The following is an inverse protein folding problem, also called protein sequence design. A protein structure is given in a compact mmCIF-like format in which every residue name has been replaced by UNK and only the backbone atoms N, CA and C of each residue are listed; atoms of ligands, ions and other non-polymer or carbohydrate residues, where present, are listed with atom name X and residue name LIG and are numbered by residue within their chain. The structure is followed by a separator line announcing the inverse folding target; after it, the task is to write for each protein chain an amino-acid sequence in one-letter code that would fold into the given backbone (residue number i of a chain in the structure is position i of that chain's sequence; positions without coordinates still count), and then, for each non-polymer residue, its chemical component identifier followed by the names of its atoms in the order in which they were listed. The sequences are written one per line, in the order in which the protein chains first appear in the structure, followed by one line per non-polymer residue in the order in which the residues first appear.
data_IF_078173199638
#
_entry.id   IF_078173199638
#
_cell.length_a   1.000
_cell.length_b   1.000
_cell.length_c   1.000
_cell.angle_alpha   90.00
_cell.angle_beta   90.00
_cell.angle_gamma   90.00
#
_symmetry.space_group_name_H-M   'P 1'
#
loop_
_entity.id
_entity.type
_entity.pdbx_description
1 polymer ?
#
# COMPACT_ATOMS: atom_id res chain seq x y z
N UNK A 1 12.46 -4.87 -13.79
CA UNK A 1 12.19 -4.03 -13.36
C UNK A 1 14.07 -3.13 -12.70
N UNK A 2 14.06 -2.13 -12.38
CA UNK A 2 15.65 -2.21 -11.95
C UNK A 2 15.33 -2.34 -10.37
N UNK A 3 16.47 -2.71 -10.05
CA UNK A 3 17.04 -3.13 -8.96
C UNK A 3 16.37 -2.46 -7.77
N UNK A 4 15.21 -2.51 -7.10
CA UNK A 4 14.96 -1.99 -5.90
C UNK A 4 15.83 -2.30 -4.77
N UNK A 5 16.27 -1.22 -4.22
CA UNK A 5 17.26 -1.06 -3.19
C UNK A 5 16.59 -1.53 -1.99
N UNK A 6 15.57 -2.88 -2.20
CA UNK A 6 15.20 -3.24 -0.99
C UNK A 6 16.30 -4.30 -0.22
N UNK A 7 17.46 -4.43 -0.79
CA UNK A 7 18.25 -5.49 -0.15
C UNK A 7 19.52 -4.57 -0.02
N UNK A 8 19.82 -4.66 1.05
CA UNK A 8 20.93 -4.06 1.94
C UNK A 8 22.51 -4.71 0.86
N UNK A 9 22.44 -5.60 0.50
CA UNK A 9 23.38 -6.45 -0.40
C UNK A 9 23.85 -6.02 -1.44
N UNK A 10 24.92 -5.48 -1.79
CA UNK A 10 25.34 -4.59 -2.94
C UNK A 10 25.18 -5.27 -4.48
N UNK A 11 24.24 -4.75 -5.06
CA UNK A 11 24.10 -5.22 -6.40
C UNK A 11 25.81 -5.07 -7.17
N UNK A 12 26.00 -6.56 -8.04
CA UNK A 12 27.54 -5.98 -8.96
C UNK A 12 27.03 -4.79 -9.45
N UNK A 13 26.07 -4.06 -10.04
CA UNK A 13 25.56 -2.90 -10.26
C UNK A 13 25.77 -1.99 -9.27
N UNK A 14 26.55 -1.74 -8.23
CA UNK A 14 26.49 -0.46 -7.63
C UNK A 14 25.85 1.01 -8.03
N UNK A 15 24.91 1.10 -8.67
CA UNK A 15 25.34 2.58 -9.48
C UNK A 15 25.39 3.67 -8.40
N UNK A 16 26.26 4.50 -8.57
CA UNK A 16 26.95 5.11 -7.23
C UNK A 16 25.89 6.86 -7.87
N UNK A 17 24.94 6.82 -8.40
CA UNK A 17 24.27 8.16 -8.20
C UNK A 17 22.84 7.84 -7.82
N UNK A 18 22.65 8.34 -6.58
CA UNK A 18 21.34 8.02 -5.86
C UNK A 18 20.55 8.59 -6.76
N UNK A 19 20.78 9.69 -7.02
CA UNK A 19 19.88 10.17 -8.34
C UNK A 19 19.51 9.80 -9.55
N UNK A 20 19.96 8.86 -9.99
CA UNK A 20 19.51 7.30 -11.06
C UNK A 20 18.73 7.04 -10.44
N UNK A 21 18.57 6.47 -9.24
CA UNK A 21 17.60 5.55 -8.62
C UNK A 21 16.59 6.38 -8.30
N UNK A 22 16.44 7.54 -8.10
CA UNK A 22 15.62 8.97 -7.92
C UNK A 22 15.36 8.96 -8.79
N UNK A 23 15.41 9.04 -10.27
CA UNK A 23 15.15 9.54 -11.78
C UNK A 23 14.17 7.62 -11.91
N UNK A 24 14.68 7.05 -11.83
CA UNK A 24 14.59 5.47 -12.39
C UNK A 24 13.08 4.75 -11.87
N UNK A 25 12.93 5.33 -10.83
CA UNK A 25 11.62 5.24 -9.33
C UNK A 25 10.91 5.59 -9.12
N UNK A 26 11.37 6.94 -8.78
CA UNK A 26 10.70 8.27 -7.90
C UNK A 26 9.62 8.99 -8.93
N UNK A 27 10.75 9.54 -10.28
CA UNK A 27 10.24 10.19 -11.24
C UNK A 27 8.86 9.61 -12.03
N UNK A 28 9.14 8.46 -12.03
CA UNK A 28 8.42 8.11 -12.65
C UNK A 28 6.89 7.47 -12.70
N UNK A 29 5.80 8.02 -12.87
CA UNK A 29 4.54 7.89 -12.22
C UNK A 29 3.63 6.78 -12.13
N UNK A 30 4.22 5.87 -13.49
CA UNK A 30 3.67 4.37 -13.04
C UNK A 30 4.04 3.90 -11.87
N UNK A 31 4.78 4.07 -11.16
CA UNK A 31 4.97 2.78 -10.03
C UNK A 31 4.55 3.74 -8.77
N UNK A 32 3.87 4.91 -9.00
CA UNK A 32 2.40 5.41 -8.32
C UNK A 32 1.17 5.38 -8.53
N UNK A 33 0.87 4.76 -9.47
CA UNK A 33 -0.80 5.08 -10.01
C UNK A 33 -1.60 4.02 -9.09
N UNK A 34 -1.28 3.03 -8.72
CA UNK A 34 -2.45 1.99 -8.08
C UNK A 34 -2.89 2.79 -6.35
N UNK A 35 -1.50 3.26 -5.55
CA UNK A 35 -2.20 4.18 -4.38
C UNK A 35 -3.14 5.49 -5.15
N UNK A 36 -2.54 6.02 -5.90
CA UNK A 36 -3.85 7.05 -6.59
C UNK A 36 -5.38 6.41 -7.02
N UNK A 37 -5.16 5.44 -7.43
CA UNK A 37 -6.58 5.21 -8.43
C UNK A 37 -7.04 4.22 -7.34
N UNK A 38 -6.71 3.60 -6.27
CA UNK A 38 -7.16 2.81 -4.77
C UNK A 38 -7.86 4.59 -4.12
N UNK A 39 -7.35 5.63 -4.08
CA UNK A 39 -7.47 6.64 -3.64
C UNK A 39 -9.26 7.38 -4.34
N UNK A 40 -8.93 7.64 -5.12
CA UNK A 40 -9.48 7.97 -6.49
C UNK A 40 -11.18 7.49 -6.18
N UNK A 41 -11.18 5.98 -6.62
CA UNK A 41 -12.43 5.39 -6.10
C UNK A 41 -12.71 5.15 -4.66
N UNK A 42 -12.42 5.56 -3.59
CA UNK A 42 -12.53 5.85 -2.42
C UNK A 42 -13.40 7.14 -2.48
N UNK A 43 -12.78 7.71 -3.32
CA UNK A 43 -13.40 9.16 -3.04
C UNK A 43 -14.78 9.34 -3.58
N UNK A 44 -14.91 8.70 -4.76
CA UNK A 44 -16.13 8.70 -5.49
C UNK A 44 -16.92 8.02 -5.07
N UNK A 45 -16.57 6.75 -4.17
CA UNK A 45 -17.97 6.21 -3.52
C UNK A 45 -18.23 6.71 -2.30
N UNK A 46 -17.29 7.54 -1.35
CA UNK A 46 -17.67 8.56 -0.03
C UNK A 46 -18.58 9.95 -0.96
N UNK A 47 -18.09 10.58 -2.13
CA UNK A 47 -19.21 11.62 -2.18
C UNK A 47 -20.68 10.73 -3.29
N UNK A 48 -20.71 9.81 -3.21
CA UNK A 48 -21.74 9.02 -3.86
C UNK A 48 -22.40 8.86 -2.59
N UNK A 49 -22.04 8.40 -1.76
CA UNK A 49 -22.65 8.07 -0.34
C UNK A 49 -23.16 9.45 0.35
N UNK A 50 -22.63 10.23 0.18
CA UNK A 50 -23.35 11.70 0.90
C UNK A 50 -24.01 12.22 -0.48
N UNK A 51 -23.78 11.87 -1.41
CA UNK A 51 -24.68 12.71 -2.84
C UNK A 51 -26.27 12.02 -2.56
N UNK A 52 -25.91 10.58 -2.25
CA UNK A 52 -27.55 10.13 -1.90
C UNK A 52 -28.55 9.83 -0.55
N UNK A 53 -27.37 10.18 0.43
CA UNK A 53 -27.86 10.68 1.80
C UNK A 53 -28.02 9.50 2.34
N UNK A 54 -27.49 8.40 1.50
CA UNK A 54 -27.24 7.20 2.22
C UNK A 54 -26.85 6.70 3.68
N UNK A 55 -26.77 7.94 4.67
CA UNK A 55 -26.00 8.12 6.18
C UNK A 55 -26.16 6.60 7.09
N UNK A 56 -26.78 5.91 7.06
CA UNK A 56 -27.51 4.86 7.56
C UNK A 56 -27.96 3.44 7.44
N UNK A 57 -27.01 3.03 6.04
CA UNK A 57 -26.68 1.34 6.32
C UNK A 57 -25.89 1.11 6.94
N UNK A 58 -26.40 0.59 8.41
CA UNK A 58 -25.04 0.34 9.29
C UNK A 58 -24.50 -1.26 8.94
N UNK A 59 -23.04 -0.96 9.19
CA UNK A 59 -22.79 -2.58 8.40
C UNK A 59 -23.10 -3.16 9.77
N UNK A 60 -22.32 -4.61 9.63
CA UNK A 60 -22.64 -5.20 10.56
C UNK A 60 -21.25 -5.04 11.14
N UNK A 61 -21.21 -5.30 12.29
CA UNK A 61 -19.76 -5.20 13.21
C UNK A 61 -18.85 -6.24 13.10
N UNK A 62 -19.45 -7.49 12.39
CA UNK A 62 -18.48 -8.42 12.03
C UNK A 62 -17.96 -7.70 10.81
N UNK A 63 -18.44 -7.13 9.81
CA UNK A 63 -17.50 -6.50 8.60
C UNK A 63 -16.34 -5.27 9.07
N UNK A 64 -17.19 -4.81 10.26
CA UNK A 64 -16.48 -3.58 10.23
C UNK A 64 -15.15 -4.08 11.27
N UNK A 65 -15.37 -4.95 11.77
CA UNK A 65 -13.74 -6.10 13.04
C UNK A 65 -13.34 -6.49 11.84
N UNK A 66 -13.76 -7.14 10.66
CA UNK A 66 -12.60 -7.75 9.51
C UNK A 66 -11.70 -6.58 8.77
N UNK A 67 -12.43 -5.72 8.66
CA UNK A 67 -12.02 -4.43 7.80
C UNK A 67 -10.96 -4.00 8.81
N UNK A 68 -11.38 -3.66 10.04
CA UNK A 68 -9.96 -2.97 10.89
C UNK A 68 -8.95 -4.12 11.18
N UNK A 69 -9.14 -5.66 11.36
CA UNK A 69 -8.19 -6.31 11.45
C UNK A 69 -7.43 -6.18 9.74
N UNK A 70 -8.13 -6.18 8.80
CA UNK A 70 -7.34 -6.49 7.51
C UNK A 70 -6.34 -5.48 7.94
N UNK A 71 -7.22 -4.47 7.37
CA UNK A 71 -6.27 -3.01 7.78
C UNK A 71 -4.73 -2.72 8.69
N UNK A 72 -5.08 -3.70 9.52
CA UNK A 72 -4.08 -3.10 10.67
C UNK A 72 -2.98 -4.57 9.91
N UNK A 73 -3.32 -5.43 9.44
CA UNK A 73 -2.45 -6.52 8.84
C UNK A 73 -2.02 -6.06 7.39
N UNK A 74 -2.30 -5.49 6.73
CA UNK A 74 -1.75 -5.04 5.66
C UNK A 74 -0.89 -3.51 5.78
N UNK A 75 -1.17 -3.05 6.66
CA UNK A 75 -0.22 -1.96 7.19
C UNK A 75 1.07 -2.36 7.88
N UNK A 76 0.62 -3.73 8.93
CA UNK A 76 1.97 -4.04 9.49
C UNK A 76 2.62 -4.91 8.23
N UNK A 77 2.41 -5.77 6.98
CA UNK A 77 2.91 -5.86 6.13
C UNK A 77 3.71 -5.37 5.52
N UNK A 78 3.21 -3.87 4.80
CA UNK A 78 3.93 -2.73 4.19
C UNK A 78 5.26 -2.65 4.97
N UNK A 79 5.10 -2.31 5.73
CA UNK A 79 5.94 -1.88 6.90
C UNK A 79 7.35 -2.90 7.19
N UNK A 80 6.58 -4.00 7.97
CA UNK A 80 7.70 -4.87 7.91
C UNK A 80 8.06 -6.16 7.29
N UNK A 81 7.20 -6.20 6.12
CA UNK A 81 7.52 -6.85 4.99
C UNK A 81 9.07 -6.86 4.43
N UNK A 82 9.68 -6.20 4.64
CA UNK A 82 10.96 -5.96 4.60
C UNK A 82 11.66 -6.82 5.26
N UNK A 83 11.57 -7.61 6.20
CA UNK A 83 12.56 -7.71 7.49
C UNK A 83 12.77 -9.42 6.88
N UNK A 84 12.52 -10.11 5.95
CA UNK A 84 12.87 -11.18 4.73
C UNK A 84 14.43 -10.84 4.29
N UNK A 85 13.95 -9.67 3.43
CA UNK A 85 15.69 -9.14 2.96
C UNK A 85 16.43 -8.82 3.64
N UNK A 86 16.17 -8.38 4.99
CA UNK A 86 17.40 -8.30 5.80
C UNK A 86 18.18 -9.17 6.66
N UNK A 87 17.78 -10.13 6.52
CA UNK A 87 18.75 -11.46 7.16
C UNK A 87 19.01 -12.24 6.02
N UNK A 88 18.63 -11.54 4.97
CA UNK A 88 19.46 -12.46 3.38
C UNK A 88 18.79 -14.13 3.09
N UNK A 89 17.69 -13.73 3.72
CA UNK A 89 16.46 -15.23 3.05
C UNK A 89 16.38 -14.94 1.43
N UNK A 90 16.95 -16.25 0.67
CA UNK A 90 16.96 -15.78 -1.05
C UNK A 90 15.60 -16.10 -1.15
N UNK A 91 14.72 -15.40 -1.00
CA UNK A 91 13.23 -15.96 -1.58
C UNK A 91 13.04 -14.92 -2.95
N UNK A 92 13.22 -15.08 -3.82
CA UNK A 92 13.24 -13.82 -4.96
C UNK A 92 11.52 -13.59 -5.26
N UNK A 93 10.43 -14.59 -5.45
CA UNK A 93 9.31 -14.52 -5.77
C UNK A 93 8.97 -13.61 -4.57
N UNK A 94 9.27 -13.27 -3.21
CA UNK A 94 8.67 -12.80 -1.86
C UNK A 94 9.16 -11.51 -2.23
N UNK A 95 10.22 -10.90 -2.63
CA UNK A 95 10.81 -9.82 -2.93
C UNK A 95 10.20 -9.17 -4.00
N UNK A 96 9.71 -9.72 -5.20
CA UNK A 96 9.07 -9.54 -6.61
C UNK A 96 7.35 -9.34 -6.07
N UNK A 97 6.74 -9.77 -4.99
CA UNK A 97 6.02 -9.62 -4.74
C UNK A 97 5.57 -8.38 -3.43
N UNK A 98 6.62 -8.40 -2.51
CA UNK A 98 6.33 -7.07 -1.70
C UNK A 98 6.99 -5.84 -2.28
N UNK A 99 8.14 -6.10 -3.34
CA UNK A 99 8.70 -4.64 -4.25
C UNK A 99 7.38 -4.13 -4.83
N UNK A 100 6.33 -5.09 -5.56
CA UNK A 100 5.01 -4.15 -6.48
C UNK A 100 3.84 -3.83 -5.38
N UNK A 101 3.85 -4.88 -4.07
CA UNK A 101 2.60 -4.47 -3.87
C UNK A 101 2.55 -3.57 -2.67
N UNK A 102 3.90 -3.73 -1.43
CA UNK A 102 3.66 -2.85 -0.49
C UNK A 102 2.93 -1.45 -0.46
N UNK A 103 3.39 -0.55 -1.54
CA UNK A 103 2.85 0.39 -1.67
C UNK A 103 1.60 0.66 -1.77
N UNK A 104 0.46 -0.54 -2.30
CA UNK A 104 -0.70 -0.63 -2.70
C UNK A 104 -1.85 -1.53 -1.62
N UNK A 105 -0.79 -2.58 -0.50
CA UNK A 105 -1.11 -2.51 0.29
C UNK A 105 -1.50 -1.55 1.48
N UNK A 106 -0.05 -0.88 2.01
CA UNK A 106 -0.18 0.92 1.94
C UNK A 106 -1.63 1.43 2.19
N UNK A 107 -1.53 1.73 1.09
CA UNK A 107 -3.40 2.43 0.24
C UNK A 107 -4.35 1.85 0.82
N UNK A 108 -4.39 0.35 0.67
CA UNK A 108 -5.68 -0.24 0.97
C UNK A 108 -5.92 0.33 2.35
N UNK A 109 -4.90 -0.12 3.25
CA UNK A 109 -4.96 0.08 4.87
C UNK A 109 -5.93 1.80 5.09
N UNK A 110 -4.91 2.90 4.61
CA UNK A 110 -5.01 4.29 4.65
C UNK A 110 -6.80 3.99 3.93
N UNK A 111 -6.97 3.88 3.01
CA UNK A 111 -8.25 3.75 2.34
C UNK A 111 -9.86 3.15 3.35
N UNK A 112 -9.30 2.37 4.11
CA UNK A 112 -9.91 1.27 5.12
C UNK A 112 -10.02 2.32 6.26
N UNK A 113 -9.14 3.20 6.62
CA UNK A 113 -9.19 4.32 7.83
C UNK A 113 -9.96 4.99 7.61
N UNK A 114 -9.84 6.01 6.05
CA UNK A 114 -10.98 7.06 5.76
C UNK A 114 -12.26 6.83 5.83
N UNK A 115 -12.75 5.57 5.32
CA UNK A 115 -13.75 5.25 5.53
C UNK A 115 -14.56 4.97 6.77
N UNK A 116 -13.70 4.35 7.24
CA UNK A 116 -13.79 4.03 8.74
C UNK A 116 -14.02 5.57 9.46
N UNK A 117 -13.25 6.95 9.31
CA UNK A 117 -13.58 7.63 10.03
C UNK A 117 -15.15 8.56 9.28
N UNK A 118 -15.19 8.09 7.97
CA UNK A 118 -16.68 9.12 7.46
C UNK A 118 -17.47 7.99 7.84
N UNK A 119 -17.85 6.92 8.14
CA UNK A 119 -18.48 6.25 8.60
C UNK A 119 -19.10 5.71 10.08
N UNK A 120 -18.49 6.47 10.85
CA UNK A 120 -18.10 6.33 11.98
C UNK A 120 -17.69 5.35 12.79
N UNK A 121 -17.08 4.80 12.17
CA UNK A 121 -16.87 3.43 12.47
C UNK A 121 -15.39 3.72 13.34
N UNK A 122 -14.51 4.17 13.13
CA UNK A 122 -13.58 5.17 14.00
C UNK A 122 -13.41 4.94 15.98
#
# INVERSE_FOLDING_TARGET
MPPTQLGWNRPPIYNSNFMEHFVVMYIKPQYRAAPYIIGLLLGHHLAKIQAMKVCNKRHSAIFVTCGWILAIFLAFISVFGLYPVLINLDWKLYYLIYGALHRTTFAVAIAWLIYACHSGYA
#
